data_IF_417778947144
#
_entry.id   IF_417778947144
#
_cell.length_a   1.000
_cell.length_b   1.000
_cell.length_c   1.000
_cell.angle_alpha   90.00
_cell.angle_beta   90.00
_cell.angle_gamma   90.00
#
_symmetry.space_group_name_H-M   'P 1'
#
loop_
_entity.id
_entity.type
_entity.pdbx_description
1 polymer ?
#
# COMPACT_ATOMS: atom_id res chain seq x y z
N UNK A 1 -18.98 -13.47 -0.34
CA UNK A 1 -17.60 -13.64 0.09
C UNK A 1 -17.19 -13.05 1.10
N UNK A 2 -16.35 -14.29 1.91
CA UNK A 2 -15.55 -14.30 2.88
C UNK A 2 -14.67 -12.76 2.44
N UNK A 3 -14.50 -12.17 3.59
CA UNK A 3 -13.62 -10.99 3.69
C UNK A 3 -12.06 -11.83 4.56
N UNK A 4 -11.08 -11.29 3.84
CA UNK A 4 -10.19 -11.82 4.50
C UNK A 4 -9.70 -10.26 4.42
N UNK A 5 -8.77 -10.71 6.02
CA UNK A 5 -8.03 -9.17 6.44
C UNK A 5 -6.55 -9.68 6.54
N UNK A 6 -5.54 -8.81 5.91
CA UNK A 6 -4.35 -9.03 5.85
C UNK A 6 -3.32 -7.94 6.76
N UNK A 7 -1.90 -8.26 7.29
CA UNK A 7 -1.36 -7.13 7.55
C UNK A 7 -0.76 -6.08 6.62
N UNK A 8 -0.60 -5.07 7.06
CA UNK A 8 -0.19 -4.05 6.32
C UNK A 8 0.86 -4.64 5.59
N UNK A 9 1.90 -5.47 6.01
CA UNK A 9 3.11 -5.86 5.32
C UNK A 9 3.03 -7.28 4.03
N UNK A 10 1.97 -8.27 4.54
CA UNK A 10 1.33 -8.89 3.92
C UNK A 10 0.55 -8.37 2.44
N UNK A 11 -0.16 -6.80 2.91
CA UNK A 11 -0.79 -6.14 1.76
C UNK A 11 0.04 -5.86 0.78
N UNK A 12 1.45 -5.12 1.43
CA UNK A 12 2.68 -4.30 0.89
C UNK A 12 3.05 -5.51 -0.42
N UNK A 13 3.36 -6.59 0.18
CA UNK A 13 3.83 -7.67 -0.98
C UNK A 13 2.87 -8.59 -1.84
N UNK A 14 1.67 -8.67 -1.38
CA UNK A 14 0.45 -8.84 -2.56
C UNK A 14 0.88 -7.64 -3.35
N UNK A 15 0.59 -6.40 -3.85
CA UNK A 15 0.72 -5.43 -3.67
C UNK A 15 2.13 -5.00 -4.98
N UNK A 16 2.95 -5.91 -4.44
CA UNK A 16 4.35 -5.49 -4.79
C UNK A 16 4.55 -4.00 -4.54
N UNK A 17 4.57 -3.65 -3.61
CA UNK A 17 4.76 -2.18 -3.28
C UNK A 17 5.31 -2.03 -1.88
N UNK A 18 5.45 -0.58 -1.22
CA UNK A 18 6.32 -0.55 -0.12
C UNK A 18 5.18 -0.46 0.99
N UNK A 19 5.20 -0.83 2.45
CA UNK A 19 4.23 -0.21 3.45
C UNK A 19 4.24 0.62 3.62
N UNK A 20 5.24 1.69 3.36
CA UNK A 20 5.08 3.21 3.46
C UNK A 20 4.00 3.60 2.24
N UNK A 21 4.22 3.17 1.11
CA UNK A 21 3.23 3.46 0.11
C UNK A 21 1.59 3.10 0.69
N UNK A 22 1.74 2.15 1.44
CA UNK A 22 0.47 1.47 1.87
C UNK A 22 -0.63 2.57 2.75
N UNK A 23 0.73 2.73 3.82
CA UNK A 23 0.51 3.98 5.20
C UNK A 23 -0.09 5.17 4.32
N UNK A 24 0.45 5.71 3.04
CA UNK A 24 0.59 6.94 2.79
C UNK A 24 -1.12 7.08 1.97
N UNK A 25 -1.64 5.87 1.86
CA UNK A 25 -2.88 5.13 0.96
C UNK A 25 -4.03 5.01 1.70
N UNK A 26 -3.69 4.78 2.73
CA UNK A 26 -4.49 4.13 4.03
C UNK A 26 -6.45 4.64 4.02
N UNK A 27 -6.34 6.18 3.08
CA UNK A 27 -7.86 6.59 2.97
C UNK A 27 -8.10 6.04 2.02
N UNK A 28 -7.88 5.30 1.18
CA UNK A 28 -8.11 4.51 0.18
C UNK A 28 -8.53 2.74 0.08
N UNK A 29 -8.66 2.47 1.67
CA UNK A 29 -8.63 1.46 1.60
C UNK A 29 -9.35 1.27 2.62
N UNK A 30 -10.03 -0.25 2.60
CA UNK A 30 -10.57 -0.10 4.29
C UNK A 30 -9.63 -0.87 5.34
N UNK A 31 -9.74 -0.65 6.60
CA UNK A 31 -8.89 -1.05 7.35
C UNK A 31 -9.65 -1.60 8.58
N UNK A 32 -9.17 -2.69 9.25
CA UNK A 32 -9.32 -3.41 10.37
C UNK A 32 -8.45 -2.49 11.60
N UNK A 33 -9.03 -2.13 12.93
CA UNK A 33 -7.95 -1.61 13.97
C UNK A 33 -8.29 -2.52 15.51
N UNK A 34 -8.99 -3.61 15.00
CA UNK A 34 -9.27 -4.93 16.30
C UNK A 34 -7.61 -5.36 16.94
N UNK A 35 -8.20 -5.00 18.01
CA UNK A 35 -6.68 -5.07 19.27
C UNK A 35 -5.79 -4.11 18.58
N UNK A 36 -5.92 -3.37 18.37
CA UNK A 36 -4.71 -2.06 18.62
C UNK A 36 -3.77 -2.32 17.30
N UNK A 37 -4.22 -3.28 16.47
CA UNK A 37 -3.39 -3.66 14.78
C UNK A 37 -3.96 -3.27 13.56
N UNK A 38 -2.98 -2.34 12.80
CA UNK A 38 -4.26 -2.21 12.26
C UNK A 38 -3.86 -2.72 10.82
N UNK A 39 -5.13 -3.16 10.34
CA UNK A 39 -4.84 -4.61 8.70
C UNK A 39 -5.82 -4.18 8.18
N UNK A 40 -5.56 -5.14 6.53
CA UNK A 40 -6.36 -4.12 5.69
C UNK A 40 -7.29 -5.68 5.53
N UNK A 41 -8.83 -5.10 4.61
CA UNK A 41 -9.68 -5.61 5.01
C UNK A 41 -9.88 -5.82 3.28
N UNK A 42 -9.76 -6.91 2.67
CA UNK A 42 -9.37 -7.29 1.33
C UNK A 42 -10.71 -7.57 0.99
N UNK A 43 -11.17 -6.24 0.80
CA UNK A 43 -12.76 -5.35 -0.12
C UNK A 43 -12.61 -5.63 -1.69
N UNK A 44 -13.13 -5.60 -2.57
CA UNK A 44 -12.89 -4.92 -3.56
C UNK A 44 -12.19 -3.37 -3.94
N UNK A 45 -12.36 -2.55 -3.15
CA UNK A 45 -11.64 -1.63 -3.19
C UNK A 45 -10.07 -1.93 -3.04
N UNK A 46 -10.28 -2.72 -1.83
CA UNK A 46 -8.44 -3.35 -1.79
C UNK A 46 -7.94 -4.33 -3.28
N UNK A 47 -8.65 -5.19 -3.65
CA UNK A 47 -8.28 -5.48 -4.32
C UNK A 47 -7.85 -4.70 -6.17
N UNK A 48 -8.59 -3.96 -6.49
CA UNK A 48 -8.66 -2.97 -7.55
C UNK A 48 -7.71 -1.97 -7.10
N UNK A 49 -7.06 -1.28 -5.98
CA UNK A 49 -6.35 -0.50 -5.47
C UNK A 49 -4.77 -0.96 -6.47
N UNK A 50 -4.44 0.10 -6.39
CA UNK A 50 -3.15 -0.19 -7.14
C UNK A 50 -1.95 1.16 -6.66
N UNK A 51 -1.13 0.62 -6.19
CA UNK A 51 0.13 1.70 -6.01
C UNK A 51 0.30 3.00 -6.93
N UNK A 52 0.35 4.12 -6.53
CA UNK A 52 0.50 4.99 -7.16
C UNK A 52 1.86 5.20 -7.58
N UNK A 53 2.70 5.23 -8.45
CA UNK A 53 4.22 5.46 -8.47
C UNK A 53 4.32 6.77 -7.09
N UNK A 54 5.01 6.38 -6.04
CA UNK A 54 6.00 7.62 -5.35
C UNK A 54 6.58 7.71 -6.33
N UNK A 55 6.40 8.85 -6.38
CA UNK A 55 7.26 9.98 -6.90
C UNK A 55 9.17 10.04 -7.26
N UNK A 56 9.37 8.94 -8.13
CA UNK A 56 11.02 8.38 -8.14
C UNK A 56 11.72 9.86 -8.44
N UNK A 57 12.38 10.62 -7.02
CA UNK A 57 13.39 11.66 -7.56
C UNK A 57 14.03 11.24 -8.83
N UNK A 58 13.55 11.83 -10.13
CA UNK A 58 14.25 11.52 -11.57
C UNK A 58 15.75 12.19 -10.66
N UNK A 59 16.99 10.81 -10.99
CA UNK A 59 18.25 11.05 -10.61
C UNK A 59 18.49 12.35 -11.67
N UNK A 60 18.36 13.49 -10.74
CA UNK A 60 19.74 14.77 -11.50
C UNK A 60 20.89 14.08 -12.91
N UNK A 61 20.77 14.62 -13.72
CA UNK A 61 21.55 14.37 -14.17
C UNK A 61 22.98 14.65 -14.09
N UNK A 62 23.63 13.85 -13.00
CA UNK A 62 25.44 14.60 -13.01
C UNK A 62 25.90 14.45 -14.97
N UNK A 63 25.32 15.71 -15.48
CA UNK A 63 26.10 15.84 -16.33
C UNK A 63 27.24 17.26 -15.58
N UNK A 64 28.55 16.17 -16.00
CA UNK A 64 29.64 17.06 -15.70
C UNK A 64 30.94 15.73 -16.60
N UNK A 65 31.24 16.21 -17.72
CA UNK A 65 32.47 16.26 -18.57
C UNK A 65 33.21 15.41 -18.37
#
# INVERSE_FOLDING_TARGET
MKYHIMSISDFARYKKTSRQTVYNNLDNLTTDNSFGTLKIVMDNKAEEWQPREQYRPKNLKSDNS
#
